data_IF_423118014803
#
_entry.id   IF_423118014803
#
_cell.length_a   1.000
_cell.length_b   1.000
_cell.length_c   1.000
_cell.angle_alpha   90.00
_cell.angle_beta   90.00
_cell.angle_gamma   90.00
#
_symmetry.space_group_name_H-M   'P 1'
#
loop_
_entity.id
_entity.type
_entity.pdbx_description
1 polymer ?
#
# COMPACT_ATOMS: atom_id res chain seq x y z
N UNK A 1 -11.34 13.90 -2.12
CA UNK A 1 -12.61 13.99 -2.30
C UNK A 1 -12.58 12.31 -2.24
N UNK A 2 -13.61 11.93 -1.03
CA UNK A 2 -13.98 10.79 -0.86
C UNK A 2 -14.57 10.03 -2.60
N UNK A 3 -15.30 8.87 -2.93
CA UNK A 3 -15.80 7.92 -3.82
C UNK A 3 -15.49 8.69 -5.13
N UNK A 4 -14.41 9.34 -5.40
CA UNK A 4 -13.80 9.48 -6.63
C UNK A 4 -12.71 8.58 -7.01
N UNK A 5 -13.14 7.77 -8.08
CA UNK A 5 -12.59 6.99 -8.30
C UNK A 5 -11.39 7.37 -9.59
N UNK A 6 -10.24 6.96 -9.27
CA UNK A 6 -8.76 7.55 -10.11
C UNK A 6 -8.16 6.29 -10.83
N UNK A 7 -8.11 5.97 -12.08
CA UNK A 7 -7.31 5.37 -12.56
C UNK A 7 -6.18 5.80 -12.77
N UNK A 8 -5.61 4.66 -12.27
CA UNK A 8 -3.84 4.85 -13.05
C UNK A 8 -3.43 3.54 -13.85
N UNK A 9 -2.32 3.95 -14.75
CA UNK A 9 -1.77 2.45 -15.99
C UNK A 9 -0.20 2.66 -14.79
N UNK A 10 -0.06 1.30 -14.43
CA UNK A 10 1.03 1.03 -13.87
C UNK A 10 1.98 0.02 -14.96
N UNK A 11 3.29 0.39 -15.93
CA UNK A 11 4.01 0.19 -16.07
C UNK A 11 4.53 -0.96 -15.47
N UNK A 12 5.21 -2.07 -15.76
CA UNK A 12 5.87 -3.47 -15.07
C UNK A 12 6.92 -2.47 -14.36
N UNK A 13 7.16 -3.43 -13.35
CA UNK A 13 8.47 -2.96 -12.50
C UNK A 13 9.82 -3.03 -13.28
N UNK A 14 9.52 -4.26 -13.98
CA UNK A 14 10.83 -4.85 -14.93
C UNK A 14 11.66 -3.73 -15.60
N UNK A 15 11.21 -2.61 -16.23
CA UNK A 15 11.46 -1.28 -16.54
C UNK A 15 12.31 -1.01 -15.82
N UNK A 16 11.75 -0.21 -14.76
CA UNK A 16 12.45 0.69 -13.85
C UNK A 16 11.79 0.53 -12.31
N UNK A 17 12.48 0.28 -11.34
CA UNK A 17 12.03 0.09 -9.79
C UNK A 17 11.42 1.50 -9.41
N UNK A 18 11.21 2.30 -9.88
CA UNK A 18 10.45 3.70 -10.13
C UNK A 18 8.59 3.26 -10.06
N UNK A 19 8.45 2.00 -11.18
CA UNK A 19 7.26 1.74 -11.28
C UNK A 19 6.37 1.52 -10.69
N UNK A 20 6.06 1.93 -9.38
CA UNK A 20 4.84 1.88 -8.71
C UNK A 20 4.19 3.22 -8.73
N UNK A 21 2.91 2.90 -7.75
CA UNK A 21 2.07 3.94 -7.65
C UNK A 21 2.29 3.91 -5.80
N UNK A 22 2.58 5.56 -5.19
CA UNK A 22 2.82 5.23 -3.73
C UNK A 22 1.45 6.29 -3.59
N UNK A 23 1.12 5.24 -2.28
CA UNK A 23 -0.18 6.22 -1.49
C UNK A 23 -0.10 6.17 -0.22
N UNK A 24 -0.24 7.53 0.14
CA UNK A 24 0.05 8.16 1.84
C UNK A 24 -1.39 8.56 2.17
N UNK A 25 -1.51 7.32 3.33
CA UNK A 25 -2.63 7.53 3.95
C UNK A 25 -2.81 7.90 5.20
N UNK A 26 -1.36 8.15 5.98
CA UNK A 26 -1.13 8.96 6.98
C UNK A 26 -2.07 10.19 6.97
N UNK A 27 -3.35 10.41 8.17
CA UNK A 27 -3.53 11.38 8.39
C UNK A 27 -3.06 13.04 8.69
N UNK A 28 -1.57 12.74 8.94
CA UNK A 28 -0.86 14.46 9.07
C UNK A 28 -0.66 15.06 8.07
N UNK A 29 -0.97 14.55 6.76
CA UNK A 29 -0.79 15.38 5.29
C UNK A 29 0.28 15.55 4.62
N UNK A 30 1.48 15.14 5.53
CA UNK A 30 2.95 15.76 5.46
C UNK A 30 3.69 15.92 4.14
N UNK A 31 2.93 17.34 3.64
CA UNK A 31 4.28 17.49 2.32
C UNK A 31 5.32 16.93 1.67
N UNK A 32 5.34 16.02 0.66
CA UNK A 32 6.69 14.97 0.51
C UNK A 32 7.54 15.44 0.77
N UNK A 33 8.05 17.31 0.64
CA UNK A 33 8.76 18.07 0.69
C UNK A 33 9.91 18.15 1.88
N UNK A 34 8.74 18.43 3.22
CA UNK A 34 9.14 18.68 4.59
C UNK A 34 10.20 18.07 4.98
N UNK A 35 11.60 18.62 4.60
CA UNK A 35 12.91 17.65 4.86
C UNK A 35 13.05 17.92 6.45
N UNK A 36 12.64 18.74 7.22
CA UNK A 36 13.28 19.46 8.55
C UNK A 36 12.59 18.24 9.61
N UNK A 37 11.56 16.97 9.27
CA UNK A 37 11.23 15.72 10.10
C UNK A 37 11.06 14.73 9.61
N UNK A 38 12.15 13.63 10.11
CA UNK A 38 12.28 12.34 9.62
C UNK A 38 11.31 11.36 9.72
N UNK A 39 9.66 11.97 10.29
CA UNK A 39 9.18 11.46 10.47
C UNK A 39 8.65 10.46 9.46
N UNK A 40 7.72 8.92 10.09
CA UNK A 40 7.73 7.91 9.25
C UNK A 40 6.05 7.98 9.15
N UNK A 41 6.40 7.61 7.06
CA UNK A 41 4.85 7.70 6.70
C UNK A 41 4.46 6.73 6.42
N UNK A 42 2.86 6.55 6.61
CA UNK A 42 2.36 4.96 6.54
C UNK A 42 2.04 5.20 4.78
N UNK A 43 2.36 4.04 4.05
CA UNK A 43 2.44 4.43 2.79
C UNK A 43 2.15 2.46 2.32
N UNK A 44 1.23 2.89 1.37
CA UNK A 44 1.47 1.37 0.57
C UNK A 44 1.98 1.92 -1.08
N UNK A 45 2.61 0.84 -1.38
CA UNK A 45 3.24 0.58 -2.73
C UNK A 45 2.53 -0.18 -3.85
N UNK A 46 1.74 0.18 -4.62
CA UNK A 46 1.17 -0.99 -5.87
C UNK A 46 1.96 -0.63 -6.76
N UNK A 47 2.76 -1.95 -7.35
CA UNK A 47 3.14 -2.69 -8.31
C UNK A 47 2.62 -3.30 -8.83
N UNK A 48 3.04 -3.22 -10.49
CA UNK A 48 2.73 -4.25 -11.47
C UNK A 48 4.13 -5.14 -11.65
N UNK A 49 3.88 -6.53 -11.01
CA UNK A 49 5.29 -7.40 -11.64
C UNK A 49 4.78 -8.64 -12.79
N UNK A 50 5.73 -8.25 -13.82
CA UNK A 50 5.83 -9.22 -14.37
C UNK A 50 7.18 -10.05 -15.31
N UNK A 51 7.60 -11.50 -15.11
CA UNK A 51 8.13 -12.39 -15.02
C UNK A 51 9.40 -12.21 -16.21
N UNK A 52 10.37 -11.76 -16.61
CA UNK A 52 11.25 -11.25 -17.72
C UNK A 52 12.08 -13.13 -17.96
N UNK A 53 12.06 -13.23 -19.04
CA UNK A 53 12.50 -14.51 -19.88
C UNK A 53 13.96 -14.23 -19.56
N UNK A 54 15.21 -12.86 -19.60
CA UNK A 54 16.43 -12.54 -19.33
C UNK A 54 16.91 -13.06 -18.40
N UNK A 55 17.32 -13.91 -17.98
CA UNK A 55 18.33 -14.06 -16.68
C UNK A 55 19.16 -12.98 -16.47
N UNK A 56 19.14 -12.64 -14.68
CA UNK A 56 19.28 -11.63 -14.54
C UNK A 56 18.54 -10.24 -14.39
N UNK A 57 17.50 -10.32 -15.59
CA UNK A 57 16.57 -9.32 -15.40
C UNK A 57 16.06 -8.83 -13.47
N UNK A 58 15.45 -7.59 -13.12
CA UNK A 58 14.31 -7.65 -12.43
C UNK A 58 13.34 -8.20 -12.67
N UNK A 59 12.90 -9.33 -11.86
CA UNK A 59 11.74 -9.85 -11.56
C UNK A 59 12.15 -11.34 -12.05
N UNK A 60 13.15 -11.82 -12.88
CA UNK A 60 13.17 -12.63 -13.81
C UNK A 60 13.29 -14.02 -12.81
N UNK A 61 13.58 -13.72 -11.59
CA UNK A 61 13.26 -15.01 -10.79
C UNK A 61 11.82 -14.90 -10.19
N UNK A 62 10.90 -14.51 -10.97
CA UNK A 62 9.37 -14.85 -10.24
C UNK A 62 9.32 -16.14 -10.59
N UNK A 63 8.46 -16.82 -9.78
CA UNK A 63 7.24 -17.60 -9.97
C UNK A 63 6.68 -17.82 -11.35
N UNK A 64 5.70 -18.77 -11.75
CA UNK A 64 5.04 -18.80 -13.02
C UNK A 64 3.71 -18.55 -12.43
N UNK A 65 3.20 -18.92 -10.99
CA UNK A 65 2.07 -18.00 -10.19
C UNK A 65 2.41 -17.01 -9.95
N UNK A 66 3.91 -15.96 -9.87
CA UNK A 66 3.63 -14.72 -9.66
C UNK A 66 3.71 -13.72 -10.61
N UNK A 67 4.19 -14.25 -11.88
CA UNK A 67 3.93 -13.62 -13.22
C UNK A 67 2.68 -12.65 -13.55
N UNK A 68 3.14 -11.30 -13.89
CA UNK A 68 2.04 -10.96 -14.33
C UNK A 68 0.91 -10.49 -12.99
N UNK A 69 1.68 -10.35 -12.02
CA UNK A 69 -0.13 -9.80 -10.40
C UNK A 69 0.70 -8.52 -10.29
N UNK A 70 -0.47 -7.98 -9.62
CA UNK A 70 -0.54 -6.18 -9.09
C UNK A 70 -0.08 -6.91 -7.43
N UNK A 71 1.14 -6.38 -7.30
CA UNK A 71 1.46 -6.33 -5.30
C UNK A 71 1.18 -5.14 -5.17
N UNK A 72 0.75 -5.02 -3.67
CA UNK A 72 0.94 -4.36 -2.67
C UNK A 72 1.85 -4.96 -1.71
N UNK A 73 2.46 -3.39 -1.35
CA UNK A 73 3.37 -3.63 -0.36
C UNK A 73 3.29 -2.47 0.71
N UNK A 74 3.49 -2.94 1.59
CA UNK A 74 3.50 -1.81 3.09
C UNK A 74 4.69 -1.60 2.99
N UNK A 75 5.11 -0.44 3.37
CA UNK A 75 6.55 0.06 3.52
C UNK A 75 6.59 1.46 4.84
N UNK A 76 6.97 1.22 5.90
CA UNK A 76 7.24 2.26 6.95
C UNK A 76 8.90 2.89 6.66
N UNK A 77 8.68 4.05 5.23
CA UNK A 77 9.77 4.87 4.92
C UNK A 77 10.17 5.83 5.88
N UNK A 78 11.04 6.34 6.06
CA UNK A 78 11.26 7.99 6.33
C UNK A 78 10.67 8.63 4.72
N UNK A 79 10.28 9.55 5.08
CA UNK A 79 10.18 9.96 3.99
C UNK A 79 11.31 10.55 2.31
N UNK A 80 12.32 10.34 2.93
CA UNK A 80 12.86 10.78 1.52
C UNK A 80 13.18 9.01 1.17
N UNK A 81 12.39 7.89 1.13
CA UNK A 81 12.62 6.91 0.17
C UNK A 81 14.03 5.93 0.72
N UNK A 82 14.16 6.39 2.20
CA UNK A 82 15.24 5.93 2.63
C UNK A 82 14.53 4.46 3.26
N UNK A 83 14.66 3.16 3.04
CA UNK A 83 14.27 2.04 4.08
C UNK A 83 14.60 2.59 5.90
N UNK A 84 13.48 2.14 6.60
CA UNK A 84 14.28 2.29 7.93
C UNK A 84 15.09 0.49 7.94
N UNK A 85 16.08 0.87 8.53
CA UNK A 85 16.72 -0.58 8.74
C UNK A 85 16.00 -2.06 9.41
N UNK A 86 15.77 -1.64 10.31
CA UNK A 86 14.67 -2.83 10.87
C UNK A 86 12.87 -3.03 9.78
N UNK A 87 12.91 -2.03 9.07
CA UNK A 87 11.32 -2.36 8.39
C UNK A 87 11.84 -2.73 7.03
N UNK A 88 11.96 -4.13 6.51
CA UNK A 88 11.94 -4.42 5.22
C UNK A 88 10.52 -4.60 4.53
N UNK A 89 9.96 -4.08 3.30
CA UNK A 89 8.89 -4.26 2.97
C UNK A 89 8.62 -5.56 2.60
N UNK A 90 7.36 -5.66 3.04
CA UNK A 90 6.74 -7.08 3.47
C UNK A 90 5.36 -6.69 2.32
N UNK A 91 4.98 -7.76 1.64
CA UNK A 91 3.99 -8.04 0.58
C UNK A 91 2.60 -8.23 1.79
N UNK A 92 1.47 -7.18 1.21
CA UNK A 92 0.08 -7.41 2.63
C UNK A 92 -0.32 -8.57 1.47
N UNK A 93 -0.53 -7.99 -0.16
CA UNK A 93 -1.26 -9.31 -1.18
C UNK A 93 -0.66 -8.89 -2.20
N UNK A 94 -1.41 -9.70 -3.26
CA UNK A 94 -0.99 -10.16 -4.34
C UNK A 94 -2.11 -10.42 -5.23
N UNK A 95 -2.86 -9.51 -6.17
CA UNK A 95 -3.38 -10.14 -7.11
C UNK A 95 -3.47 -10.43 -8.93
N UNK A 96 -4.06 -11.74 -8.70
CA UNK A 96 -4.06 -12.38 -9.84
C UNK A 96 -5.26 -12.43 -10.54
N UNK A 97 -5.64 -12.68 -11.91
CA UNK A 97 -7.16 -12.86 -12.71
C UNK A 97 -7.39 -13.85 -13.03
N UNK A 98 -6.39 -15.14 -13.70
CA UNK A 98 -6.46 -15.86 -14.50
C UNK A 98 -6.69 -17.45 -14.42
N UNK A 99 -6.40 -17.44 -12.74
CA UNK A 99 -6.81 -19.41 -12.56
C UNK A 99 -7.15 -19.71 -11.60
N UNK A 100 -7.38 -18.68 -10.25
CA UNK A 100 -8.61 -19.32 -9.35
C UNK A 100 -10.25 -18.99 -10.08
N UNK A 101 -10.59 -19.79 -8.76
CA UNK A 101 -12.65 -19.80 -9.20
C UNK A 101 -12.82 -18.74 -9.15
N UNK A 102 -13.86 -17.98 -9.36
CA UNK A 102 -14.68 -16.45 -9.28
C UNK A 102 -14.52 -15.42 -8.40
N UNK A 103 -13.53 -16.02 -7.07
CA UNK A 103 -13.86 -15.21 -6.05
C UNK A 103 -11.94 -15.00 -5.96
N UNK A 104 -10.98 -14.81 -6.89
CA UNK A 104 -9.90 -14.47 -6.63
C UNK A 104 -9.75 -13.34 -6.94
N UNK A 105 -9.43 -12.63 -5.78
CA UNK A 105 -9.41 -10.71 -5.45
C UNK A 105 -8.63 -10.31 -6.28
N UNK A 106 -9.87 -9.15 -6.94
CA UNK A 106 -9.10 -8.61 -8.15
C UNK A 106 -9.13 -6.98 -7.50
N UNK A 107 -9.57 -7.12 -6.23
CA UNK A 107 -9.74 -6.03 -5.14
C UNK A 107 -9.01 -6.27 -4.06
N UNK A 108 -8.12 -5.28 -2.99
CA UNK A 108 -7.48 -4.83 -2.35
C UNK A 108 -8.39 -3.42 -1.38
N UNK A 109 -8.93 -3.96 -0.66
CA UNK A 109 -9.09 -2.85 0.36
C UNK A 109 -8.33 -2.87 1.63
N UNK A 110 -7.67 -1.18 2.46
CA UNK A 110 -7.09 -0.41 3.47
C UNK A 110 -8.04 0.02 4.13
N UNK A 111 -8.02 -0.52 5.27
CA UNK A 111 -8.77 0.57 5.94
C UNK A 111 -8.09 1.65 7.14
N UNK A 112 -8.20 2.73 7.13
CA UNK A 112 -7.41 3.98 7.39
C UNK A 112 -7.37 3.14 9.38
N UNK A 113 -6.13 4.01 9.69
CA UNK A 113 -5.88 3.24 11.45
C UNK A 113 -7.11 4.40 12.34
N UNK A 114 -7.15 3.25 13.40
CA UNK A 114 -8.41 4.10 14.39
C UNK A 114 -8.44 5.40 14.24
N UNK A 115 -9.25 6.16 14.36
CA UNK A 115 -9.46 7.26 14.32
C UNK A 115 -9.83 8.38 12.93
N UNK A 116 -9.49 7.63 12.19
CA UNK A 116 -9.40 8.00 10.95
C UNK A 116 -10.69 7.42 9.81
N UNK A 117 -11.68 8.20 9.42
CA UNK A 117 -13.01 7.87 9.01
C UNK A 117 -12.35 6.77 7.73
N UNK A 118 -12.93 5.99 7.05
CA UNK A 118 -12.94 5.25 5.67
C UNK A 118 -11.53 4.47 5.48
N UNK A 119 -11.44 4.15 4.40
CA UNK A 119 -10.27 4.00 3.61
C UNK A 119 -10.00 3.69 1.83
N UNK A 120 -9.17 2.75 1.64
CA UNK A 120 -9.23 2.79 0.17
C UNK A 120 -9.06 1.40 -0.17
N UNK A 121 -9.93 1.26 -1.34
CA UNK A 121 -9.83 0.11 -2.33
C UNK A 121 -8.83 0.18 -3.63
N UNK A 122 -8.10 -0.76 -3.92
CA UNK A 122 -7.08 -0.82 -5.20
C UNK A 122 -7.77 -1.94 -6.02
N UNK A 123 -8.86 -1.66 -6.89
CA UNK A 123 -9.14 -3.12 -8.43
C UNK A 123 -8.47 -2.58 -9.56
N UNK A 124 -7.98 -4.06 -9.37
CA UNK A 124 -7.05 -4.75 -10.60
C UNK A 124 -8.50 -4.55 -12.14
N UNK A 125 -8.09 -3.36 -12.74
CA UNK A 125 -8.87 -3.60 -14.42
C UNK A 125 -8.31 -4.34 -15.35
N UNK A 126 -7.25 -4.28 -15.48
CA UNK A 126 -6.68 -4.56 -16.82
C UNK A 126 -5.06 -4.90 -16.49
N UNK A 127 -4.84 -6.13 -17.38
CA UNK A 127 -3.34 -6.45 -17.25
C UNK A 127 -3.06 -6.50 -19.02
N UNK A 128 -1.59 -6.55 -18.62
CA UNK A 128 -0.74 -7.14 -20.17
C UNK A 128 0.45 -7.42 -19.78
N UNK A 129 1.06 -7.76 -20.80
CA UNK A 129 2.78 -7.97 -20.43
C UNK A 129 3.77 -6.76 -20.07
N UNK A 130 3.41 -5.62 -20.25
CA UNK A 130 3.97 -4.58 -19.62
C UNK A 130 3.52 -3.38 -18.84
N UNK A 131 2.25 -3.67 -18.79
CA UNK A 131 1.56 -2.68 -17.91
C UNK A 131 0.10 -3.25 -17.27
N UNK A 132 -0.57 -2.69 -16.38
CA UNK A 132 -1.69 -3.05 -15.96
C UNK A 132 -2.26 -1.49 -15.46
N UNK A 133 -3.94 -1.65 -15.60
CA UNK A 133 -4.73 -0.96 -15.04
C UNK A 133 -5.55 -0.93 -14.10
N UNK A 134 -5.34 0.35 -12.94
CA UNK A 134 -5.84 -0.48 -11.51
C UNK A 134 -6.59 1.37 -11.44
N UNK A 135 -8.07 0.84 -10.29
CA UNK A 135 -8.31 1.98 -10.13
C UNK A 135 -8.50 1.76 -8.84
N UNK A 136 -7.94 3.60 -8.11
CA UNK A 136 -8.04 3.48 -6.66
C UNK A 136 -9.35 4.55 -6.31
N UNK A 137 -9.79 3.65 -5.28
CA UNK A 137 -11.33 4.44 -4.84
C UNK A 137 -10.85 4.86 -3.29
N UNK A 138 -11.04 5.62 -2.83
CA UNK A 138 -11.23 6.88 -1.77
C UNK A 138 -12.99 6.48 -1.09
N UNK A 139 -13.22 5.59 -0.07
CA UNK A 139 -14.00 5.54 0.85
C UNK A 139 -14.28 6.17 1.93
N UNK A 140 -15.19 6.76 2.72
CA UNK A 140 -15.69 6.64 4.03
C UNK A 140 -16.37 5.89 4.76
N UNK A 141 -16.88 5.12 4.07
CA UNK A 141 -17.71 3.87 5.18
C UNK A 141 -17.41 2.53 3.97
N UNK A 142 -17.81 1.64 5.01
CA UNK A 142 -17.62 0.09 4.24
C UNK A 142 -18.69 -0.07 3.60
N UNK A 143 -19.90 0.63 3.83
CA UNK A 143 -21.12 0.00 3.31
C UNK A 143 -22.16 1.52 3.56
N UNK A 144 -22.62 1.43 2.48
CA UNK A 144 -23.97 2.88 1.94
C UNK A 144 -24.97 2.58 3.18
N UNK A 145 -25.07 3.82 3.74
CA UNK A 145 -26.82 3.45 4.66
C UNK A 145 -27.75 4.59 3.64
N UNK A 146 -28.93 4.56 3.95
CA UNK A 146 -29.93 5.76 3.76
C UNK A 146 -29.92 6.17 4.88
N UNK A 147 -29.41 6.33 6.49
CA UNK A 147 -29.58 7.21 7.50
C UNK A 147 -28.61 8.23 6.87
N UNK A 148 -27.21 7.95 6.46
CA UNK A 148 -26.05 8.85 6.47
C UNK A 148 -26.04 9.86 4.79
N UNK A 149 -27.33 9.74 4.47
CA UNK A 149 -27.28 10.67 3.06
C UNK A 149 -26.60 10.26 1.85
N UNK A 150 -25.72 9.28 2.14
CA UNK A 150 -24.75 9.04 1.22
C UNK A 150 -25.44 8.09 -0.69
N UNK A 151 -26.70 7.83 0.40
CA UNK A 151 -27.67 6.90 -0.74
C UNK A 151 -28.13 7.40 -1.91
N UNK A 152 -27.65 9.33 -2.16
CA UNK A 152 -28.43 9.91 -2.83
C UNK A 152 -27.66 11.31 -3.61
N UNK A 153 -26.32 10.76 -3.22
CA UNK A 153 -25.17 12.25 -3.33
C UNK A 153 -24.43 11.77 -4.73
N UNK A 154 -24.80 11.27 -5.42
CA UNK A 154 -24.44 10.84 -6.64
C UNK A 154 -22.86 10.32 -6.88
N UNK A 155 -22.87 9.84 -5.45
CA UNK A 155 -20.98 8.80 -5.04
C UNK A 155 -21.07 7.23 -4.88
N UNK A 156 -20.01 6.78 -4.90
CA UNK A 156 -20.14 5.29 -4.62
C UNK A 156 -19.19 5.79 -3.25
N UNK A 157 -19.60 5.43 -2.26
CA UNK A 157 -18.62 6.20 -1.14
C UNK A 157 -18.09 5.18 -0.50
N UNK A 158 -18.36 3.93 -0.62
CA UNK A 158 -17.84 2.20 0.65
C UNK A 158 -17.30 2.00 -1.12
N UNK A 159 -17.10 2.11 -2.14
CA UNK A 159 -15.70 1.90 -3.57
C UNK A 159 -16.55 0.61 -3.94
N UNK A 160 -17.72 -0.20 -3.97
CA UNK A 160 -17.97 -1.49 -4.16
C UNK A 160 -18.23 -1.41 -5.87
N UNK A 161 -18.87 -0.53 -6.76
CA UNK A 161 -18.99 0.02 -8.20
C UNK A 161 -20.48 0.05 -8.14
N UNK A 162 -21.22 0.47 -7.71
CA UNK A 162 -22.49 0.59 -7.35
C UNK A 162 -22.79 2.33 -6.79
N UNK A 163 -23.93 3.27 -7.04
CA UNK A 163 -23.88 4.55 -6.60
C UNK A 163 -25.18 4.77 -5.94
N UNK A 164 -25.45 5.55 -5.24
CA UNK A 164 -26.90 5.80 -4.74
C UNK A 164 -27.89 4.18 -4.55
N UNK A 165 -28.87 4.64 -5.33
CA UNK A 165 -30.15 3.76 -5.40
C UNK A 165 -29.76 2.77 -6.46
N UNK A 166 -28.36 2.27 -6.64
CA UNK A 166 -28.03 1.18 -7.56
C UNK A 166 -27.55 0.30 -6.77
N UNK A 167 -26.71 0.45 -5.79
CA UNK A 167 -26.27 0.33 -4.68
C UNK A 167 -27.60 -0.96 -3.92
N UNK A 168 -26.98 -1.89 -3.33
CA UNK A 168 -27.71 -3.05 -2.73
C UNK A 168 -27.72 -2.92 -1.13
N UNK A 169 -27.00 -2.20 -0.81
CA UNK A 169 -26.60 -1.60 0.56
C UNK A 169 -27.70 -0.32 0.88
N UNK A 170 -28.20 0.24 -0.21
CA UNK A 170 -28.87 1.70 -0.19
C UNK A 170 -30.58 1.45 -0.31
N UNK A 171 -30.78 -0.21 -0.81
CA UNK A 171 -32.06 -0.83 -0.98
C UNK A 171 -32.32 -1.44 -0.04
N UNK A 172 -32.58 -0.37 1.16
CA UNK A 172 -33.46 -0.83 2.68
C UNK A 172 -32.82 -2.08 3.19
N UNK A 173 -31.04 -1.88 4.34
CA UNK A 173 -31.77 -2.89 5.35
C UNK A 173 -33.41 -2.65 6.14
N UNK A 174 -33.82 -4.09 5.98
CA UNK A 174 -35.34 -3.23 6.61
C UNK A 174 -35.50 -3.15 7.95
N UNK A 175 -36.33 -2.30 8.03
CA UNK A 175 -36.34 -1.52 9.47
C UNK A 175 -35.96 -2.02 10.33
N UNK A 176 -35.08 -1.56 11.28
CA UNK A 176 -34.38 -2.29 12.67
C UNK A 176 -35.90 -2.90 13.32
N UNK A 177 -36.07 -4.76 13.37
CA UNK A 177 -36.88 -5.52 13.74
C UNK A 177 -37.45 -4.64 15.11
N UNK A 178 -39.10 -3.95 15.06
CA UNK A 178 -39.61 -3.41 16.44
C UNK A 178 -39.15 -4.64 17.89
N UNK A 179 -38.37 -3.77 18.46
CA UNK A 179 -37.75 -3.99 19.62
C UNK A 179 -38.64 -5.63 19.92
N UNK A 180 -37.93 -6.54 20.20
CA UNK A 180 -38.82 -8.41 20.48
C UNK A 180 -39.71 -7.50 21.35
N UNK A 181 -41.13 -8.52 21.65
CA UNK A 181 -42.03 -8.04 22.49
C UNK A 181 -41.02 -8.76 23.97
N UNK A 182 -41.15 -7.44 24.71
CA UNK A 182 -40.65 -7.61 26.02
C UNK A 182 -40.89 -9.30 26.33
N UNK A 183 -40.33 -10.28 26.51
CA UNK A 183 -40.59 -11.69 27.22
C UNK A 183 -41.86 -11.59 27.79
N UNK A 184 -43.16 -12.27 28.11
CA UNK A 184 -43.46 -12.81 28.89
C UNK A 184 -43.06 -12.58 30.11
N UNK A 185 -43.53 -12.32 31.10
CA UNK A 185 -43.18 -12.28 32.57
C UNK A 185 -43.43 -13.30 32.81
N UNK A 186 -41.93 -14.59 33.44
CA UNK A 186 -41.97 -15.50 33.36
C UNK A 186 -43.34 -15.82 34.45
N UNK A 187 -44.01 -17.36 33.55
CA UNK A 187 -44.99 -18.06 33.79
C UNK A 187 -44.73 -18.20 35.41
N UNK A 188 -45.63 -18.41 36.10
CA UNK A 188 -45.42 -18.44 37.87
C UNK A 188 -44.89 -20.02 37.68
N UNK A 189 -44.08 -20.40 37.89
CA UNK A 189 -43.22 -21.52 38.37
C UNK A 189 -43.99 -22.40 38.04
N UNK A 190 -43.91 -23.41 36.82
CA UNK A 190 -44.48 -24.70 36.72
C UNK A 190 -44.06 -25.25 38.36
N UNK A 191 -45.10 -26.22 38.63
CA UNK A 191 -44.60 -27.01 40.21
C UNK A 191 -43.02 -27.70 39.86
N UNK A 192 -42.23 -27.76 40.47
CA UNK A 192 -41.31 -28.90 40.27
C UNK A 192 -41.72 -30.21 39.64
N UNK A 193 -40.69 -30.34 38.37
CA UNK A 193 -41.30 -31.80 37.48
C UNK A 193 -40.82 -32.61 38.60
N UNK A 194 -41.98 -33.78 38.51
CA UNK A 194 -41.66 -35.18 39.37
C UNK A 194 -40.25 -35.62 39.65
N UNK A 195 -39.47 -36.00 40.38
CA UNK A 195 -38.34 -36.31 40.73
C UNK A 195 -37.67 -37.22 39.46
N UNK A 196 -36.48 -37.34 38.60
CA UNK A 196 -36.29 -37.54 37.49
C UNK A 196 -35.95 -39.07 37.89
N UNK A 197 -36.80 -40.10 37.11
CA UNK A 197 -36.52 -41.54 37.37
C UNK A 197 -35.44 -41.74 36.89
N UNK A 198 -34.60 -42.95 37.46
CA UNK A 198 -33.68 -43.63 38.39
C UNK A 198 -33.15 -43.55 36.71
N UNK A 199 -31.37 -42.74 36.19
CA UNK A 199 -31.14 -43.00 35.02
C UNK A 199 -31.07 -44.60 34.42
N UNK A 200 -31.49 -44.61 33.12
CA UNK A 200 -31.27 -45.97 32.22
C UNK A 200 -30.08 -45.90 32.24
N UNK A 201 -29.77 -47.29 32.46
CA UNK A 201 -28.37 -47.91 32.16
C UNK A 201 -27.70 -47.18 30.96
N UNK A 202 -26.04 -47.03 30.72
CA UNK A 202 -25.94 -46.31 29.23
C UNK A 202 -25.67 -47.37 28.71
N UNK A 203 -26.07 -46.97 27.33
CA UNK A 203 -25.41 -47.87 25.90
C UNK A 203 -24.57 -49.13 25.80
N UNK A 204 -24.75 -50.13 25.73
CA UNK A 204 -23.32 -50.64 25.49
C UNK A 204 -22.30 -49.50 24.62
N UNK A 205 -21.23 -50.19 24.66
CA UNK A 205 -20.18 -49.36 23.66
C UNK A 205 -20.14 -49.61 22.16
N UNK A 206 -20.68 -49.06 21.61
CA UNK A 206 -20.30 -49.01 19.71
C UNK A 206 -19.42 -50.03 19.33
N UNK A 207 -19.68 -50.82 18.69
CA UNK A 207 -18.46 -51.99 18.04
C UNK A 207 -17.17 -50.85 17.01
N UNK A 208 -16.08 -50.97 17.37
CA UNK A 208 -15.07 -50.54 16.87
C UNK A 208 -15.74 -50.81 14.99
N UNK A 209 -15.01 -49.32 14.21
CA UNK A 209 -15.49 -49.34 12.75
C UNK A 209 -14.75 -50.35 12.33
N UNK A 210 -15.37 -51.00 11.32
CA UNK A 210 -14.70 -52.03 10.46
C UNK A 210 -13.42 -51.26 9.36
N UNK A 211 -12.12 -51.89 10.15
CA UNK A 211 -11.37 -51.83 8.72
C UNK A 211 -11.58 -51.81 7.51
N UNK A 212 -11.70 -50.87 6.76
CA UNK A 212 -11.39 -50.38 5.22
C UNK A 212 -10.59 -51.29 4.62
N UNK A 213 -11.07 -52.15 3.65
CA UNK A 213 -10.80 -53.07 2.59
C UNK A 213 -9.23 -52.74 2.24
N UNK A 214 -8.30 -53.27 2.00
CA UNK A 214 -6.93 -52.96 1.37
C UNK A 214 -6.85 -52.25 -0.11
N UNK A 215 -7.09 -51.66 -0.49
CA UNK A 215 -7.10 -50.41 -1.55
C UNK A 215 -6.16 -51.60 -2.63
N UNK A 216 -6.84 -51.71 -3.53
CA UNK A 216 -5.52 -52.78 -4.64
C UNK A 216 -4.41 -51.44 -5.01
N UNK A 217 -2.83 -51.79 -4.97
CA UNK A 217 -2.34 -50.67 -5.15
C UNK A 217 -2.23 -50.51 -6.68
N UNK A 218 -2.18 -49.32 -6.77
CA UNK A 218 -2.25 -49.08 -8.22
C UNK A 218 -0.68 -49.13 -8.98
N UNK A 219 -0.68 -49.73 -9.87
CA UNK A 219 0.42 -50.01 -10.60
C UNK A 219 1.39 -48.63 -10.90
N UNK A 220 2.69 -49.13 -10.62
CA UNK A 220 3.71 -47.65 -11.02
C UNK A 220 3.53 -47.45 -12.30
N UNK A 221 3.67 -46.18 -12.70
CA UNK A 221 3.24 -45.11 -14.20
C UNK A 221 4.41 -45.55 -15.22
N UNK A 222 4.37 -45.98 -16.06
CA UNK A 222 5.40 -46.06 -16.87
C UNK A 222 6.31 -45.37 -17.32
N UNK A 223 7.79 -45.62 -17.36
CA UNK A 223 9.13 -45.18 -17.34
C UNK A 223 8.61 -43.83 -18.51
N UNK A 224 8.87 -42.28 -18.22
CA UNK A 224 8.91 -41.14 -18.93
C UNK A 224 9.91 -41.52 -20.16
N UNK A 225 9.58 -40.83 -21.12
CA UNK A 225 10.22 -41.11 -22.36
C UNK A 225 11.35 -40.50 -22.50
N UNK A 226 12.46 -40.72 -22.88
CA UNK A 226 13.90 -40.05 -22.95
C UNK A 226 13.33 -38.62 -23.45
N UNK A 227 14.37 -37.63 -22.45
CA UNK A 227 14.28 -36.34 -23.30
C UNK A 227 14.49 -36.23 -24.75
N UNK A 228 14.27 -35.33 -25.56
CA UNK A 228 14.44 -35.21 -26.79
C UNK A 228 15.95 -34.64 -27.09
N UNK A 229 16.76 -34.79 -28.33
CA UNK A 229 17.92 -34.03 -27.93
C UNK A 229 18.24 -32.95 -28.08
N UNK A 230 18.93 -32.29 -27.63
CA UNK A 230 19.36 -30.87 -27.90
C UNK A 230 18.91 -30.40 -29.10
N UNK A 231 18.20 -29.28 -29.42
CA UNK A 231 18.36 -28.43 -30.71
C UNK A 231 20.05 -28.48 -31.35
N UNK A 232 20.54 -28.11 -32.27
CA UNK A 232 21.85 -27.80 -33.15
C UNK A 232 21.40 -26.06 -32.54
N UNK A 233 23.31 -26.06 -32.40
CA UNK A 233 23.13 -24.63 -31.65
C UNK A 233 23.07 -23.55 -33.29
N UNK A 234 22.58 -22.58 -33.31
CA UNK A 234 22.39 -21.85 -34.80
C UNK A 234 23.67 -21.10 -34.44
N UNK A 235 23.98 -20.92 -35.99
CA UNK A 235 24.90 -20.49 -35.99
C UNK A 235 25.37 -18.93 -35.52
N UNK A 236 26.60 -18.27 -35.34
CA UNK A 236 26.96 -17.29 -34.94
C UNK A 236 26.25 -16.53 -35.84
N UNK A 237 25.49 -15.10 -35.51
CA UNK A 237 24.74 -14.41 -36.71
C UNK A 237 26.65 -13.42 -37.44
N UNK A 238 26.22 -12.93 -38.70
CA UNK A 238 27.27 -12.06 -39.12
C UNK A 238 27.50 -10.61 -38.25
N UNK A 239 28.55 -10.33 -38.47
CA UNK A 239 28.78 -9.43 -37.58
C UNK A 239 28.20 -8.06 -38.19
N UNK A 240 27.56 -7.57 -37.31
CA UNK A 240 26.78 -6.06 -38.30
C UNK A 240 27.40 -5.16 -38.99
N UNK A 241 27.36 -4.71 -40.16
CA UNK A 241 28.22 -3.77 -40.38
C UNK A 241 28.25 -2.33 -39.52
N UNK A 242 29.57 -1.95 -39.67
CA UNK A 242 29.79 -0.86 -38.93
C UNK A 242 29.33 0.60 -39.44
N UNK A 243 27.94 1.26 -38.52
CA UNK A 243 27.66 2.45 -39.01
C UNK A 243 28.57 3.25 -38.76
N UNK A 244 28.87 4.39 -39.59
CA UNK A 244 29.50 5.41 -39.70
C UNK A 244 29.35 6.13 -38.93
N UNK A 245 30.59 6.65 -37.49
CA UNK A 245 29.96 7.70 -36.62
C UNK A 245 29.33 9.13 -37.02
N UNK A 246 28.42 9.36 -36.98
CA UNK A 246 28.03 10.69 -37.84
C UNK A 246 28.45 11.86 -37.24
N UNK A 247 29.52 13.24 -38.53
CA UNK A 247 30.30 14.19 -37.86
C UNK A 247 29.78 14.75 -36.45
N UNK A 248 30.96 15.53 -36.21
CA UNK A 248 30.68 16.10 -35.02
C UNK A 248 30.08 17.89 -34.96
N UNK A 249 29.07 18.08 -34.36
CA UNK A 249 28.00 19.39 -34.33
C UNK A 249 29.00 20.32 -34.59
N UNK A 250 28.45 20.94 -35.68
CA UNK A 250 29.64 22.28 -35.62
C UNK A 250 29.50 23.68 -34.69
N UNK A 251 30.56 23.97 -34.09
CA UNK A 251 30.33 24.93 -32.82
C UNK A 251 29.41 25.83 -33.37
N UNK A 252 28.27 26.29 -32.67
CA UNK A 252 27.44 27.14 -32.67
C UNK A 252 28.18 28.52 -32.54
N UNK A 253 28.06 29.55 -33.47
CA UNK A 253 28.67 31.29 -33.49
C UNK A 253 28.24 31.78 -32.26
N UNK A 254 28.32 32.21 -31.01
CA UNK A 254 28.20 33.44 -30.07
C UNK A 254 27.70 34.34 -30.39
N UNK A 255 26.29 34.91 -30.61
CA UNK A 255 25.85 36.36 -30.96
C UNK A 255 25.19 36.75 -29.52
N UNK A 256 26.47 37.36 -29.32
CA UNK A 256 26.40 38.71 -27.77
C UNK A 256 25.30 39.55 -28.30
N UNK A 257 24.12 39.49 -28.16
CA UNK A 257 23.01 40.43 -27.89
C UNK A 257 23.61 41.29 -26.66
N UNK A 258 23.90 42.49 -26.45
CA UNK A 258 23.84 43.42 -25.38
C UNK A 258 22.47 43.64 -24.99
N UNK A 259 22.64 43.02 -23.31
CA UNK A 259 21.23 43.93 -22.82
C UNK A 259 22.29 44.74 -21.47
N UNK A 260 21.73 45.85 -21.44
CA UNK A 260 22.55 46.73 -20.22
C UNK A 260 21.61 46.50 -18.96
N UNK A 261 22.65 46.11 -18.37
CA UNK A 261 23.05 46.78 -17.10
C UNK A 261 20.97 46.76 -15.76
N UNK A 262 21.28 45.80 -15.08
CA UNK A 262 20.44 46.04 -14.08
C UNK A 262 21.71 45.47 -12.30
N UNK A 263 22.33 46.14 -11.41
CA UNK A 263 22.99 45.57 -10.93
C UNK A 263 22.72 45.48 -9.10
N UNK A 264 22.96 44.46 -9.16
CA UNK A 264 23.00 43.79 -7.65
C UNK A 264 24.37 43.44 -6.96
N UNK A 265 24.57 43.86 -6.09
CA UNK A 265 25.91 43.71 -5.62
C UNK A 265 26.35 42.26 -4.77
N UNK A 266 27.05 41.03 -5.14
CA UNK A 266 27.36 40.10 -4.15
C UNK A 266 28.57 40.09 -3.69
N UNK A 267 29.30 40.58 -3.15
CA UNK A 267 30.45 41.10 -2.15
C UNK A 267 30.83 39.77 -2.11
N UNK A 268 31.95 39.72 -2.83
CA UNK A 268 32.77 38.31 -2.70
C UNK A 268 34.26 38.82 -1.76
N UNK A 269 34.68 38.07 -0.50
CA UNK A 269 35.93 38.05 -0.16
C UNK A 269 35.92 36.83 0.75
N UNK A 270 36.73 35.56 0.61
CA UNK A 270 37.73 35.93 0.38
C UNK A 270 38.93 35.15 1.73
N UNK A 271 39.33 34.34 1.18
CA UNK A 271 40.53 34.00 1.65
C UNK A 271 40.64 32.22 2.39
N UNK A 272 41.61 31.92 1.26
CA UNK A 272 42.66 30.82 1.33
C UNK A 272 43.90 30.55 2.58
N UNK A 273 43.39 30.22 3.78
CA UNK A 273 45.32 29.81 4.47
C UNK A 273 45.33 28.43 5.37
N UNK A 274 45.68 27.77 5.22
CA UNK A 274 46.22 26.50 6.33
C UNK A 274 46.94 27.58 7.51
N UNK A 275 47.07 26.55 8.44
CA UNK A 275 47.78 26.37 9.82
C UNK A 275 47.15 25.62 10.73
N UNK A 276 48.14 25.07 11.65
CA UNK A 276 47.98 24.37 12.59
C UNK A 276 47.40 24.74 13.87
N UNK A 277 46.36 24.14 14.50
CA UNK A 277 46.25 23.94 16.16
C UNK A 277 45.44 22.65 16.49
N UNK A 278 46.00 22.25 16.91
CA UNK A 278 45.77 20.82 17.59
C UNK A 278 45.61 21.68 19.12
N UNK A 279 44.31 21.87 19.76
CA UNK A 279 43.87 22.01 21.73
C UNK A 279 43.21 20.55 21.17
N UNK A 280 43.89 19.39 22.00
CA UNK A 280 42.75 18.59 23.21
C UNK A 280 42.46 19.51 24.30
N UNK A 281 41.16 19.61 24.59
CA UNK A 281 40.93 19.68 26.11
C UNK A 281 39.87 18.64 26.54
N UNK A 282 40.19 17.09 27.10
CA UNK A 282 39.60 16.94 28.06
C UNK A 282 39.72 16.95 29.30
N UNK A 283 38.13 16.58 30.12
CA UNK A 283 37.96 17.27 31.53
C UNK A 283 36.75 17.70 31.63
N UNK A 284 35.73 17.68 32.52
CA UNK A 284 35.66 16.57 33.55
C UNK A 284 33.83 16.40 33.86
N UNK A 285 33.80 14.98 33.75
CA UNK A 285 32.57 14.54 34.59
C UNK A 285 31.69 15.34 35.12
N UNK A 286 30.02 14.91 34.98
CA UNK A 286 29.05 13.81 35.77
C UNK A 286 28.18 14.80 36.73
N UNK A 287 26.50 14.99 36.58
CA UNK A 287 25.95 14.21 37.42
C UNK A 287 24.46 14.28 37.48
N UNK A 288 23.78 13.00 37.38
CA UNK A 288 22.14 12.49 37.66
C UNK A 288 21.41 13.50 38.11
N UNK A 289 20.18 13.49 37.27
CA UNK A 289 19.24 13.56 38.40
C UNK A 289 17.60 13.45 37.92
N UNK A 290 17.00 12.14 37.88
CA UNK A 290 15.38 12.33 37.89
C UNK A 290 15.00 12.80 38.68
N UNK A 291 13.60 13.54 38.42
CA UNK A 291 12.30 13.66 38.94
C UNK A 291 11.46 14.69 37.94
N UNK A 292 9.59 13.67 39.03
CA UNK A 292 8.81 14.49 37.91
C UNK A 292 8.56 15.98 38.64
N UNK A 293 7.50 16.90 38.16
CA UNK A 293 6.82 17.40 38.69
C UNK A 293 5.89 18.18 37.68
N UNK A 294 4.71 18.27 37.46
CA UNK A 294 3.58 19.26 37.28
C UNK A 294 3.48 20.89 37.13
N UNK A 295 2.80 21.18 36.35
CA UNK A 295 1.48 22.66 36.64
C UNK A 295 2.75 23.40 35.39
N UNK A 296 2.24 23.80 34.21
CA UNK A 296 0.83 24.72 34.23
C UNK A 296 0.95 26.21 34.58
N UNK A 297 1.04 27.44 33.41
CA UNK A 297 0.40 28.56 33.40
C UNK A 297 0.81 29.37 32.31
N UNK A 298 -0.54 29.44 31.40
CA UNK A 298 -0.56 30.91 30.40
C UNK A 298 0.38 31.61 29.76
N UNK A 299 0.27 32.34 28.64
CA UNK A 299 0.45 33.18 27.69
C UNK A 299 1.43 34.41 27.87
N UNK A 300 2.28 34.71 26.90
CA UNK A 300 2.96 35.84 26.79
C UNK A 300 2.11 36.76 25.59
N UNK A 301 1.16 38.04 26.23
CA UNK A 301 0.80 38.62 25.48
C UNK A 301 1.86 39.45 25.19
N UNK A 302 1.70 40.12 23.63
CA UNK A 302 3.41 40.83 22.71
C UNK A 302 2.71 41.64 21.62
N UNK A 303 2.01 42.93 22.25
CA UNK A 303 1.97 44.20 21.46
C UNK A 303 2.94 44.62 21.02
N UNK A 304 3.03 45.64 19.77
CA UNK A 304 3.98 46.29 19.07
C UNK A 304 3.69 45.85 17.91
N UNK A 305 3.94 46.96 16.91
CA UNK A 305 3.46 49.03 16.86
C UNK A 305 2.95 49.07 15.59
N UNK A 306 2.28 50.05 15.71
CA UNK A 306 1.51 50.82 14.49
C UNK A 306 2.77 51.30 13.78
N UNK A 307 2.42 51.85 12.25
CA UNK A 307 3.15 52.85 11.90
C UNK A 307 2.16 52.34 10.53
N UNK A 308 1.14 53.97 10.55
CA UNK A 308 0.73 54.52 9.83
C UNK A 308 1.67 55.06 8.86
N UNK A 309 1.33 54.77 7.46
CA UNK A 309 1.57 54.75 6.24
C UNK A 309 0.63 55.07 5.20
N UNK A 310 0.26 56.81 4.53
CA UNK A 310 -0.69 57.13 3.39
C UNK A 310 -0.09 56.93 2.24
N UNK A 311 -1.18 56.87 1.13
CA UNK A 311 -0.83 57.26 -0.29
C UNK A 311 -1.93 56.39 -0.83
N UNK A 312 -2.56 57.78 -1.25
CA UNK A 312 -3.01 57.43 -3.02
C UNK A 312 -4.38 56.92 -3.15
#
# INVERSE_FOLDING_TARGET
MPAVKQQFTLPSMHLSKNNMLRIIYDSTNRAIDDISAPALQDAIFVSYRVRQSLDGGYDSGLLDDQDRRVWIHRYNISFNGKASWFDRPFVISSMAEDKAPPIANRSFTQMFPAGTVGGFTVTVNRRTDTNATVTLCRFVTNVESRADSTCSDGQDNDCDGLVDMDDIDCKESPPPLPPSPRPPPPLPDSPPPPPPGMPSPPPPPSPPPLRPPNRPRTPPPPPRPPPPPPKPRRPPSPPKPRRKSPPPPRPRSRTTTKRDDEEFPYDSAGSAAHCHTCVVMCIVLASLCTVLQYWSTAPCDGRGRATDGNNG
#
